data_IF_193198209792
#
_entry.id   IF_193198209792
#
_cell.length_a   1.000
_cell.length_b   1.000
_cell.length_c   1.000
_cell.angle_alpha   90.00
_cell.angle_beta   90.00
_cell.angle_gamma   90.00
#
_symmetry.space_group_name_H-M   'P 1'
#
loop_
_entity.id
_entity.type
_entity.pdbx_description
1 polymer ?
#
# COMPACT_ATOMS: atom_id res chain seq x y z
N UNK A 1 15.56 -22.79 0.75
CA UNK A 1 14.58 -22.62 -0.38
C UNK A 1 13.48 -21.44 -0.01
N UNK A 2 13.33 -20.03 -0.70
CA UNK A 2 12.29 -19.07 -0.60
C UNK A 2 11.26 -19.94 -1.14
N UNK A 3 10.16 -20.59 -0.69
CA UNK A 3 9.07 -20.75 -1.13
C UNK A 3 8.20 -19.60 -1.70
N UNK A 4 8.10 -19.76 -3.32
CA UNK A 4 7.82 -18.46 -3.93
C UNK A 4 6.79 -18.90 -4.08
N UNK A 5 5.37 -18.05 -3.38
CA UNK A 5 3.70 -18.84 -3.58
C UNK A 5 3.74 -17.91 -4.72
N UNK A 6 2.67 -19.07 -5.51
CA UNK A 6 2.19 -18.72 -6.80
C UNK A 6 1.15 -18.40 -6.24
N UNK A 7 0.43 -17.44 -7.76
CA UNK A 7 -0.46 -16.80 -7.90
C UNK A 7 -1.79 -17.58 -7.51
N UNK A 8 -2.12 -18.93 -8.10
CA UNK A 8 -2.87 -19.85 -7.79
C UNK A 8 -2.96 -19.85 -6.09
N UNK A 9 -2.17 -20.34 -5.58
CA UNK A 9 -2.20 -20.56 -4.46
C UNK A 9 -2.65 -19.15 -3.22
N UNK A 10 -2.21 -17.99 -3.87
CA UNK A 10 -3.00 -16.60 -2.90
C UNK A 10 -4.62 -16.44 -3.57
N UNK A 11 -5.02 -17.49 -4.07
CA UNK A 11 -6.41 -16.88 -5.08
C UNK A 11 -6.75 -18.30 -3.96
N UNK A 12 -6.19 -19.25 -4.03
CA UNK A 12 -6.84 -20.27 -3.10
C UNK A 12 -6.81 -20.34 -1.80
N UNK A 13 -5.72 -19.19 -1.10
CA UNK A 13 -5.88 -18.61 0.16
C UNK A 13 -7.61 -18.05 0.75
N UNK A 14 -7.77 -17.50 -0.85
CA UNK A 14 -8.59 -16.29 -0.78
C UNK A 14 -10.09 -16.78 -0.35
N UNK A 15 -10.37 -18.24 -1.58
CA UNK A 15 -11.25 -18.58 -1.36
C UNK A 15 -11.66 -19.32 0.01
N UNK A 16 -10.50 -19.92 0.03
CA UNK A 16 -10.63 -20.24 1.37
C UNK A 16 -11.16 -19.54 2.74
N UNK A 17 -10.48 -18.37 3.15
CA UNK A 17 -10.66 -17.82 4.30
C UNK A 17 -11.88 -16.77 3.96
N UNK A 18 -12.30 -16.48 2.78
CA UNK A 18 -13.22 -15.53 2.11
C UNK A 18 -13.26 -14.03 2.28
N UNK A 19 -14.52 -13.28 1.77
CA UNK A 19 -13.50 -11.91 1.73
C UNK A 19 -14.19 -11.11 3.27
N UNK A 20 -14.65 -11.41 4.11
CA UNK A 20 -14.85 -10.78 5.07
C UNK A 20 -13.43 -10.99 6.00
N UNK A 21 -13.10 -12.08 6.09
CA UNK A 21 -11.52 -12.52 6.68
C UNK A 21 -10.34 -11.54 5.74
N UNK A 22 -10.87 -11.58 4.69
CA UNK A 22 -9.76 -10.74 3.86
C UNK A 22 -9.59 -9.01 4.25
N UNK A 23 -10.77 -8.70 4.32
CA UNK A 23 -11.00 -6.93 4.50
C UNK A 23 -10.79 -7.00 6.14
N UNK A 24 -10.78 -7.64 6.98
CA UNK A 24 -10.53 -7.90 8.47
C UNK A 24 -8.67 -7.82 8.38
N UNK A 25 -8.50 -8.60 7.70
CA UNK A 25 -6.71 -9.13 7.48
C UNK A 25 -6.32 -7.48 6.85
N UNK A 26 -7.16 -6.66 5.77
CA UNK A 26 -6.36 -5.51 5.38
C UNK A 26 -6.44 -4.42 6.32
N UNK A 27 -7.51 -4.51 6.59
CA UNK A 27 -7.72 -3.35 7.85
C UNK A 27 -7.05 -3.54 9.03
N UNK A 28 -6.06 -4.66 9.53
CA UNK A 28 -5.22 -5.24 10.26
C UNK A 28 -3.99 -4.27 9.70
N UNK A 29 -3.36 -4.93 8.87
CA UNK A 29 -2.36 -4.59 7.86
C UNK A 29 -1.99 -3.38 7.40
N UNK A 30 -3.07 -2.68 7.29
CA UNK A 30 -3.34 -0.69 6.79
C UNK A 30 -3.05 -0.25 8.14
N UNK A 31 -3.24 -0.61 8.92
CA UNK A 31 -3.30 -0.15 10.69
C UNK A 31 -1.61 -0.51 11.29
N UNK A 32 -1.13 -1.53 10.69
CA UNK A 32 0.34 -1.61 11.27
C UNK A 32 1.31 -0.72 9.87
N UNK A 33 0.73 -0.73 8.71
CA UNK A 33 1.72 0.18 7.62
C UNK A 33 1.76 1.53 8.21
N UNK A 34 0.51 2.04 8.75
CA UNK A 34 0.33 3.18 9.19
C UNK A 34 1.17 3.56 10.05
N UNK A 35 1.85 2.27 11.15
CA UNK A 35 2.48 2.19 12.19
C UNK A 35 3.57 2.40 11.89
N UNK A 36 3.92 1.28 11.15
CA UNK A 36 5.55 1.63 9.87
C UNK A 36 5.88 2.89 9.47
N UNK A 37 4.91 3.41 8.65
CA UNK A 37 5.34 4.99 7.89
C UNK A 37 5.43 5.71 8.79
N UNK A 38 4.76 5.86 10.13
CA UNK A 38 5.03 6.93 11.48
C UNK A 38 6.32 6.57 11.98
N UNK A 39 6.97 5.41 11.97
CA UNK A 39 8.33 4.86 12.36
C UNK A 39 9.03 5.40 11.96
N UNK A 40 8.86 5.08 10.57
CA UNK A 40 10.06 6.02 9.34
C UNK A 40 10.31 7.70 9.69
N UNK A 41 9.09 8.11 9.37
CA UNK A 41 9.18 9.45 9.45
C UNK A 41 9.96 9.70 10.73
N UNK A 42 9.80 9.02 11.71
CA UNK A 42 10.34 9.60 13.25
C UNK A 42 11.77 9.12 13.40
N UNK A 43 12.11 8.07 12.57
CA UNK A 43 13.77 7.78 12.12
C UNK A 43 14.65 9.05 10.93
N UNK A 44 13.39 9.76 10.58
CA UNK A 44 14.14 10.82 9.73
C UNK A 44 14.71 12.29 10.64
N UNK A 45 13.80 12.32 11.91
CA UNK A 45 14.31 13.46 12.83
C UNK A 45 14.79 12.36 13.88
N UNK A 46 15.70 11.68 13.85
CA UNK A 46 16.77 10.96 14.36
C UNK A 46 15.64 10.48 16.24
N UNK A 47 14.19 10.01 16.03
CA UNK A 47 13.58 10.20 17.29
C UNK A 47 13.24 8.84 17.66
N UNK A 48 13.70 7.71 16.92
CA UNK A 48 13.32 6.21 17.46
C UNK A 48 15.25 5.32 17.74
N UNK A 49 15.39 4.63 18.26
CA UNK A 49 16.00 3.70 19.26
C UNK A 49 16.28 2.19 17.50
N UNK A 50 15.14 2.80 16.58
CA UNK A 50 15.85 1.23 15.73
C UNK A 50 16.67 2.13 14.85
N UNK A 51 17.71 1.37 14.21
CA UNK A 51 18.01 1.34 12.66
C UNK A 51 17.46 2.26 12.05
N UNK A 52 17.90 2.86 10.91
CA UNK A 52 17.20 3.34 9.81
C UNK A 52 17.08 1.43 9.02
N UNK A 53 17.59 0.48 8.49
CA UNK A 53 17.28 -0.66 7.94
C UNK A 53 16.74 -1.29 8.42
N UNK A 54 16.23 -1.41 9.60
CA UNK A 54 15.27 -1.96 10.95
C UNK A 54 13.71 -1.18 10.66
N UNK A 55 13.42 -0.08 9.85
CA UNK A 55 12.54 0.59 9.73
C UNK A 55 12.27 0.16 8.23
N UNK A 56 12.90 0.44 7.47
CA UNK A 56 13.06 0.16 5.96
C UNK A 56 12.42 -1.48 6.02
N UNK A 57 13.10 -2.45 6.44
CA UNK A 57 12.77 -3.49 6.42
C UNK A 57 11.08 -3.62 6.86
N UNK A 58 10.88 -3.56 8.28
CA UNK A 58 9.62 -3.53 8.74
C UNK A 58 8.31 -2.96 7.78
N UNK A 59 8.62 -1.28 7.38
CA UNK A 59 7.79 -0.99 6.39
C UNK A 59 7.64 -1.68 4.78
N UNK A 60 8.95 -2.25 4.13
CA UNK A 60 8.52 -3.44 3.14
C UNK A 60 7.43 -4.37 3.34
N UNK A 61 7.85 -4.77 5.04
CA UNK A 61 6.67 -6.00 5.50
C UNK A 61 5.37 -5.51 5.06
N UNK A 62 5.04 -4.49 6.27
CA UNK A 62 4.00 -3.83 5.92
C UNK A 62 3.17 -3.66 4.32
N UNK A 63 4.00 -2.97 3.37
CA UNK A 63 3.68 -2.80 2.17
C UNK A 63 3.19 -4.16 1.90
N UNK A 64 4.49 -5.47 1.89
CA UNK A 64 3.40 -6.11 0.88
C UNK A 64 2.39 -6.99 1.94
N UNK A 65 2.24 -6.80 2.88
CA UNK A 65 0.94 -7.70 3.64
C UNK A 65 -0.37 -6.77 3.07
N UNK A 66 0.03 -5.61 3.11
CA UNK A 66 -1.23 -4.91 2.05
C UNK A 66 -1.76 -5.22 0.62
N UNK A 67 -0.15 -5.37 -0.30
CA UNK A 67 -0.39 -5.44 -1.21
C UNK A 67 -1.30 -6.90 -1.35
N UNK A 68 -0.83 -7.94 -0.89
CA UNK A 68 -1.40 -9.45 -0.33
C UNK A 68 -2.60 -9.29 -0.43
N UNK A 69 -3.91 -8.29 0.46
CA UNK A 69 -4.46 -8.66 0.48
C UNK A 69 -5.66 -7.89 -0.39
N UNK A 70 -4.99 -6.53 -0.98
CA UNK A 70 -5.25 -6.07 -1.87
C UNK A 70 -5.84 -6.96 -3.24
N UNK A 71 -4.43 -7.97 -3.40
CA UNK A 71 -4.47 -8.75 -4.27
C UNK A 71 -5.57 -9.78 -4.21
N UNK A 72 -5.84 -10.26 -3.08
CA UNK A 72 -6.37 -11.06 -2.99
C UNK A 72 -8.16 -10.84 -3.16
N UNK A 73 -8.21 -9.30 -2.25
CA UNK A 73 -9.59 -8.50 -2.94
C UNK A 73 -10.24 -8.40 -4.73
N UNK A 74 -8.80 -8.45 -5.47
CA UNK A 74 -8.89 -8.23 -6.41
C UNK A 74 -9.45 -9.70 -7.20
N UNK A 75 -9.11 -10.72 -6.47
CA UNK A 75 -9.65 -11.86 -7.37
C UNK A 75 -10.94 -12.18 -6.79
N UNK A 76 -11.41 -12.25 -5.41
CA UNK A 76 -12.68 -12.07 -4.89
C UNK A 76 -13.92 -11.46 -5.48
N UNK A 77 -13.31 -10.07 -5.46
CA UNK A 77 -14.38 -9.30 -6.27
C UNK A 77 -14.98 -8.95 -7.55
N UNK A 78 -13.38 -9.82 -8.11
CA UNK A 78 -13.90 -9.77 -9.71
C UNK A 78 -12.56 -8.73 -10.35
N UNK A 79 -11.94 -9.09 -11.49
CA UNK A 79 -10.80 -8.80 -11.85
C UNK A 79 -11.36 -7.25 -12.96
N UNK A 80 -12.39 -6.80 -13.04
CA UNK A 80 -12.89 -6.08 -13.13
C UNK A 80 -12.58 -4.74 -12.32
N UNK A 81 -12.57 -5.09 -11.10
CA UNK A 81 -12.23 -4.25 -9.95
C UNK A 81 -10.40 -3.06 -10.26
N UNK A 82 -9.94 -4.03 -10.35
CA UNK A 82 -8.41 -3.39 -10.67
C UNK A 82 -8.44 -2.34 -11.76
N UNK A 83 -8.45 -2.58 -12.62
CA UNK A 83 -8.66 -1.59 -13.85
C UNK A 83 -9.37 0.27 -13.51
N UNK A 84 -10.42 -0.44 -12.27
CA UNK A 84 -11.24 0.87 -12.04
C UNK A 84 -10.62 2.03 -11.15
N UNK A 85 -9.62 0.68 -10.02
CA UNK A 85 -8.51 1.35 -9.09
C UNK A 85 -7.40 2.17 -9.87
N UNK A 86 -6.96 1.45 -10.45
CA UNK A 86 -5.66 2.39 -11.61
C UNK A 86 -6.04 3.55 -12.03
N UNK A 87 -7.73 3.46 -12.56
CA UNK A 87 -7.79 4.84 -13.74
C UNK A 87 -7.99 5.63 -11.90
N UNK A 88 -8.60 5.13 -10.86
CA UNK A 88 -8.71 6.31 -9.82
C UNK A 88 -7.45 6.85 -9.53
N UNK A 89 -6.46 6.58 -9.36
CA UNK A 89 -4.75 6.34 -8.91
C UNK A 89 -4.58 7.09 -9.78
N UNK A 90 -4.45 6.96 -11.23
CA UNK A 90 -4.12 8.21 -12.29
C UNK A 90 -4.50 8.98 -12.07
N UNK A 91 -6.06 9.11 -12.01
CA UNK A 91 -6.75 10.59 -11.88
C UNK A 91 -6.46 11.15 -10.87
N UNK A 92 -5.95 10.47 -9.70
CA UNK A 92 -5.26 10.94 -8.16
C UNK A 92 -4.46 11.61 -7.95
N UNK A 93 -3.36 11.04 -8.97
CA UNK A 93 -1.99 11.35 -9.19
C UNK A 93 -1.32 12.36 -10.21
N UNK A 94 -2.45 12.35 -11.02
CA UNK A 94 -2.41 13.62 -11.84
C UNK A 94 -2.76 14.96 -11.62
N UNK A 95 -3.92 14.92 -10.31
CA UNK A 95 -3.93 16.10 -9.65
C UNK A 95 -3.16 16.55 -8.71
N UNK A 96 -3.05 15.33 -8.03
CA UNK A 96 -1.38 16.00 -6.87
C UNK A 96 0.04 16.43 -7.74
N UNK A 97 0.42 16.00 -8.71
CA UNK A 97 1.04 16.15 -9.62
C UNK A 97 0.76 17.90 -9.94
N UNK A 98 -0.24 17.93 -10.84
CA UNK A 98 -0.74 19.57 -11.07
C UNK A 98 -0.64 20.75 -9.95
N UNK A 99 -0.71 20.03 -8.45
CA UNK A 99 -1.35 20.80 -6.91
C UNK A 99 0.55 21.24 -7.04
N UNK A 100 1.05 20.00 -7.37
CA UNK A 100 2.49 20.18 -6.83
C UNK A 100 3.54 21.03 -7.24
N UNK A 101 3.26 21.10 -8.98
CA UNK A 101 4.36 21.70 -9.13
C UNK A 101 3.73 23.19 -10.86
N UNK A 102 2.20 22.27 -10.95
CA UNK A 102 1.53 23.48 -11.48
C UNK A 102 1.33 25.10 -11.04
N UNK A 103 0.21 24.27 -10.44
CA UNK A 103 -0.23 25.39 -9.32
C UNK A 103 0.67 26.22 -8.37
N UNK A 104 1.92 25.37 -7.66
CA UNK A 104 2.38 26.18 -6.87
C UNK A 104 3.92 27.10 -7.62
N UNK A 105 3.95 26.84 -9.24
CA UNK A 105 4.98 27.69 -9.67
C UNK A 105 4.25 28.68 -11.09
N UNK A 106 3.03 29.10 -10.47
CA UNK A 106 2.82 30.52 -11.07
C UNK A 106 3.45 31.62 -10.46
N UNK A 107 4.46 32.07 -11.04
CA UNK A 107 5.30 33.41 -10.86
C UNK A 107 4.12 34.60 -10.62
N UNK A 108 3.92 34.88 -9.53
CA UNK A 108 3.10 35.96 -9.20
C UNK A 108 3.00 37.53 -10.23
N UNK A 109 1.73 37.00 -11.05
CA UNK A 109 1.54 37.95 -12.29
C UNK A 109 1.81 39.36 -11.43
N UNK A 110 2.74 40.12 -11.97
CA UNK A 110 2.83 41.63 -11.62
C UNK A 110 1.59 41.98 -12.55
#
# INVERSE_FOLDING_TARGET
MNNITTRKQIEDIAEVLGIENILCQLAEESSELSQACLKYRRTLNGLTPKTKEEVIDNLIEEMADVLLNIEQIYYLLGNDIKPKIENMQNFKGSRWYRRTFITNNRPELE
#
